data_IF_287636789412
#
_entry.id   IF_287636789412
#
_cell.length_a   1.000
_cell.length_b   1.000
_cell.length_c   1.000
_cell.angle_alpha   90.00
_cell.angle_beta   90.00
_cell.angle_gamma   90.00
#
_symmetry.space_group_name_H-M   'P 1'
#
loop_
_entity.id
_entity.type
_entity.pdbx_description
1 polymer ?
#
# COMPACT_ATOMS: atom_id res chain seq x y z
N UNK A 1 16.66 10.30 29.42
CA UNK A 1 16.89 9.70 28.23
C UNK A 1 16.59 10.54 27.14
N UNK A 2 17.70 11.01 26.25
CA UNK A 2 17.23 11.98 24.90
C UNK A 2 16.45 11.37 24.23
N UNK A 3 15.19 11.80 23.52
CA UNK A 3 14.13 11.30 22.59
C UNK A 3 15.28 11.17 21.33
N UNK A 4 15.03 9.50 21.05
CA UNK A 4 16.00 9.13 20.03
C UNK A 4 15.04 10.16 18.47
N UNK A 5 15.73 10.63 17.40
CA UNK A 5 15.06 10.42 16.35
C UNK A 5 14.44 9.80 15.82
N UNK A 6 13.61 9.69 15.00
CA UNK A 6 13.40 8.39 14.48
C UNK A 6 14.09 8.65 13.14
N UNK A 7 14.32 9.24 13.01
CA UNK A 7 15.06 9.35 11.58
C UNK A 7 16.98 9.57 11.65
N UNK A 8 17.02 8.65 12.87
CA UNK A 8 18.77 8.24 12.93
C UNK A 8 19.10 7.63 11.30
N UNK A 9 20.29 7.61 11.37
CA UNK A 9 21.27 7.05 10.24
C UNK A 9 20.96 5.19 10.10
N UNK A 10 21.19 4.65 11.13
CA UNK A 10 20.46 3.23 11.49
C UNK A 10 18.68 3.04 11.26
N UNK A 11 18.44 3.61 11.38
CA UNK A 11 16.82 3.68 10.92
C UNK A 11 16.39 3.93 9.53
N UNK A 12 17.46 4.99 9.01
CA UNK A 12 17.45 5.42 7.75
C UNK A 12 18.05 3.68 6.96
N UNK A 13 19.07 3.15 7.19
CA UNK A 13 19.64 2.16 6.76
C UNK A 13 18.53 1.14 6.87
N UNK A 14 17.93 0.77 8.13
CA UNK A 14 17.15 -0.21 8.12
C UNK A 14 16.35 0.01 6.85
N UNK A 15 15.51 0.90 6.61
CA UNK A 15 14.62 1.21 5.94
C UNK A 15 14.95 1.03 4.24
N UNK A 16 15.65 1.09 4.37
CA UNK A 16 16.58 1.26 2.87
C UNK A 16 16.52 -0.33 2.75
N UNK A 17 17.32 -1.24 3.31
CA UNK A 17 17.45 -2.19 3.49
C UNK A 17 15.81 -3.21 3.22
N UNK A 18 15.05 -2.41 4.00
CA UNK A 18 13.80 -3.67 3.39
C UNK A 18 13.38 -2.99 2.47
N UNK A 19 13.76 -1.78 1.59
CA UNK A 19 12.77 -1.76 0.14
C UNK A 19 13.69 -2.22 -0.85
N UNK A 20 15.52 -2.01 -0.55
CA UNK A 20 15.77 -3.31 -1.19
C UNK A 20 15.26 -4.54 -2.20
N UNK A 21 15.21 -5.00 -0.20
CA UNK A 21 14.31 -6.57 -0.72
C UNK A 21 13.34 -6.77 -1.19
N UNK A 22 12.48 -5.29 -1.07
CA UNK A 22 11.06 -5.70 -1.07
C UNK A 22 10.43 -4.40 -1.86
N UNK A 23 10.63 -3.97 -2.82
CA UNK A 23 10.22 -2.49 -3.88
C UNK A 23 8.81 -2.33 -4.03
N UNK A 24 8.12 -3.74 -3.98
CA UNK A 24 6.91 -3.68 -4.23
C UNK A 24 5.68 -3.51 -2.75
N UNK A 25 6.22 -3.40 -2.02
CA UNK A 25 5.79 -3.48 -0.24
C UNK A 25 5.45 -2.04 -0.33
N UNK A 26 4.01 -1.94 0.11
CA UNK A 26 3.91 -0.30 0.69
C UNK A 26 4.39 0.36 2.17
N UNK A 27 4.12 1.18 2.05
CA UNK A 27 5.16 1.78 3.73
C UNK A 27 4.30 1.08 4.92
N UNK A 28 3.31 1.06 5.10
CA UNK A 28 2.62 0.30 6.03
C UNK A 28 2.68 -1.16 6.31
N UNK A 29 3.09 -1.87 5.07
CA UNK A 29 4.10 -3.42 5.31
C UNK A 29 5.17 -2.93 5.28
N UNK A 30 5.94 -2.05 4.79
CA UNK A 30 7.38 -1.67 5.40
C UNK A 30 7.72 -1.04 7.30
N UNK A 31 7.00 -1.00 6.90
CA UNK A 31 6.62 -0.51 8.94
C UNK A 31 6.52 -1.17 9.67
N UNK A 32 5.53 -2.18 9.41
CA UNK A 32 4.95 -3.83 10.02
C UNK A 32 6.71 -4.85 10.21
N UNK A 33 7.52 -4.50 9.29
CA UNK A 33 8.49 -5.06 8.97
C UNK A 33 9.60 -4.47 9.97
N UNK A 34 9.35 -3.34 10.39
CA UNK A 34 10.46 -2.30 11.36
C UNK A 34 10.15 -2.39 12.55
N UNK A 35 11.23 -2.98 13.20
CA UNK A 35 10.96 -2.69 15.22
C UNK A 35 10.35 -1.27 15.53
N UNK A 36 9.44 -1.44 16.18
CA UNK A 36 8.23 -0.43 16.66
C UNK A 36 8.65 0.84 17.15
N UNK A 37 10.23 1.16 17.12
CA UNK A 37 10.57 2.45 17.38
C UNK A 37 10.33 3.47 16.62
N UNK A 38 9.30 3.06 15.63
CA UNK A 38 9.36 3.91 14.04
C UNK A 38 8.25 4.34 14.62
N UNK A 39 7.35 5.37 13.63
CA UNK A 39 6.09 5.46 13.25
C UNK A 39 5.98 5.47 11.92
N UNK A 40 4.44 4.91 11.26
CA UNK A 40 4.62 4.92 9.86
C UNK A 40 4.80 6.28 8.98
N UNK A 41 4.77 7.67 9.58
CA UNK A 41 4.61 8.67 9.20
C UNK A 41 6.24 8.95 8.87
N UNK A 42 7.19 8.32 10.11
CA UNK A 42 8.72 8.38 10.32
C UNK A 42 8.93 7.79 8.84
N UNK A 43 8.65 6.52 8.82
CA UNK A 43 8.91 5.95 7.50
C UNK A 43 8.90 6.39 6.35
N UNK A 44 7.28 7.05 6.45
CA UNK A 44 6.87 7.81 4.77
C UNK A 44 8.23 8.88 4.64
N UNK A 45 8.45 9.85 5.78
CA UNK A 45 9.05 10.67 5.65
C UNK A 45 10.77 10.26 5.38
N UNK A 46 11.32 9.02 6.13
CA UNK A 46 12.78 8.33 5.39
C UNK A 46 12.45 7.98 3.99
N UNK A 47 11.41 7.54 3.33
CA UNK A 47 11.13 7.25 2.20
C UNK A 47 11.53 8.54 0.77
N UNK A 48 10.78 9.17 1.16
CA UNK A 48 10.12 10.78 0.66
C UNK A 48 11.57 11.68 0.89
N UNK A 49 11.79 11.78 1.89
CA UNK A 49 12.83 12.69 2.05
C UNK A 49 14.61 12.30 2.25
N UNK A 50 15.06 10.79 2.62
CA UNK A 50 16.09 10.56 3.04
C UNK A 50 16.35 9.87 1.82
N UNK A 51 15.36 8.92 1.22
CA UNK A 51 15.99 8.42 0.03
C UNK A 51 15.28 8.81 -1.22
N UNK A 52 14.56 9.79 -0.91
CA UNK A 52 14.42 10.40 -2.32
C UNK A 52 13.36 9.41 -3.50
N UNK A 53 12.62 8.62 -2.62
CA UNK A 53 11.44 7.76 -3.56
C UNK A 53 10.55 8.13 -3.31
N UNK A 54 9.56 7.69 -4.32
CA UNK A 54 8.03 8.13 -4.41
C UNK A 54 7.37 6.90 -3.30
N UNK A 55 6.99 6.94 -2.32
CA UNK A 55 6.55 5.83 -1.38
C UNK A 55 5.44 4.89 -1.93
N UNK A 56 4.62 5.83 -2.83
CA UNK A 56 3.46 4.74 -3.20
C UNK A 56 3.21 3.91 -4.46
N UNK A 57 2.29 2.67 -3.87
CA UNK A 57 2.25 1.53 -4.37
C UNK A 57 1.26 2.25 -5.43
N UNK A 58 1.08 2.61 -6.68
CA UNK A 58 0.03 2.45 -7.66
C UNK A 58 -0.80 0.96 -7.99
N UNK A 59 -1.55 0.73 -7.62
CA UNK A 59 -1.87 -0.61 -8.08
C UNK A 59 -2.45 -0.45 -9.57
N UNK A 60 -2.15 -0.54 -10.45
CA UNK A 60 -2.12 -0.39 -11.94
C UNK A 60 -3.61 -1.41 -12.10
N UNK A 61 -3.75 -2.41 -11.72
CA UNK A 61 -4.27 -3.67 -12.16
C UNK A 61 -4.67 -4.53 -11.10
N UNK A 62 -6.13 -4.72 -10.94
CA UNK A 62 -6.69 -5.37 -9.63
C UNK A 62 -6.20 -7.25 -10.30
N UNK A 63 -5.87 -7.55 -9.40
CA UNK A 63 -5.52 -9.31 -9.90
C UNK A 63 -6.74 -9.84 -9.85
N UNK A 64 -7.50 -10.94 -11.22
CA UNK A 64 -8.58 -11.40 -11.03
C UNK A 64 -8.36 -12.46 -10.58
N UNK A 65 -9.38 -13.10 -9.11
CA UNK A 65 -9.36 -14.45 -8.96
C UNK A 65 -10.42 -15.03 -9.70
N UNK A 66 -10.08 -16.73 -9.72
CA UNK A 66 -10.52 -17.81 -10.86
C UNK A 66 -12.31 -17.30 -10.63
N UNK A 67 -12.78 -16.75 -9.19
CA UNK A 67 -14.23 -16.83 -8.64
C UNK A 67 -14.77 -15.03 -9.36
N UNK A 68 -13.84 -14.31 -9.50
CA UNK A 68 -14.39 -13.02 -9.69
C UNK A 68 -14.92 -13.09 -11.04
N UNK A 69 -14.78 -13.76 -12.24
CA UNK A 69 -14.88 -14.13 -13.23
C UNK A 69 -17.09 -14.04 -13.65
N UNK A 70 -17.08 -15.11 -13.03
CA UNK A 70 -18.38 -15.68 -12.34
C UNK A 70 -19.28 -14.33 -11.95
N UNK A 71 -18.92 -13.46 -10.54
CA UNK A 71 -19.42 -12.71 -9.77
C UNK A 71 -19.46 -11.67 -10.82
N UNK A 72 -18.88 -11.27 -11.31
CA UNK A 72 -18.77 -10.00 -12.55
C UNK A 72 -19.85 -10.59 -13.46
N UNK A 73 -20.04 -11.66 -14.01
CA UNK A 73 -21.18 -12.11 -15.28
C UNK A 73 -22.21 -12.11 -14.55
N UNK A 74 -22.41 -13.05 -13.24
CA UNK A 74 -23.78 -12.49 -12.06
C UNK A 74 -24.13 -11.55 -12.28
N UNK A 75 -23.65 -10.62 -11.88
CA UNK A 75 -24.09 -8.94 -11.19
C UNK A 75 -24.07 -7.88 -12.59
N UNK A 76 -23.46 -8.10 -13.98
CA UNK A 76 -23.76 -7.64 -14.98
C UNK A 76 -24.96 -8.45 -15.70
N UNK A 77 -25.54 -9.57 -15.58
CA UNK A 77 -26.81 -10.21 -16.04
C UNK A 77 -27.91 -9.68 -15.15
N UNK A 78 -27.32 -9.52 -13.38
CA UNK A 78 -28.47 -9.40 -12.75
C UNK A 78 -28.82 -7.51 -12.86
N UNK A 79 -27.68 -6.82 -13.16
CA UNK A 79 -27.93 -5.51 -13.49
C UNK A 79 -28.82 -5.37 -14.75
N UNK A 80 -28.29 -6.23 -15.98
CA UNK A 80 -29.57 -6.06 -17.44
C UNK A 80 -30.34 -6.19 -16.98
N UNK A 81 -30.97 -7.12 -16.48
CA UNK A 81 -32.26 -7.42 -16.04
C UNK A 81 -33.34 -6.28 -15.07
N UNK A 82 -32.15 -5.80 -14.34
CA UNK A 82 -32.54 -4.48 -13.61
C UNK A 82 -32.59 -3.11 -14.50
N UNK A 83 -32.83 -2.98 -15.67
CA UNK A 83 -32.19 -1.91 -15.74
C UNK A 83 -33.05 -0.43 -15.40
N UNK A 84 -34.10 -0.76 -14.15
CA UNK A 84 -35.00 0.39 -14.04
C UNK A 84 -33.81 0.63 -12.63
N UNK A 85 -33.30 -0.27 -12.45
CA UNK A 85 -32.67 0.26 -10.69
C UNK A 85 -32.20 1.31 -11.68
N UNK A 86 -30.86 1.07 -12.57
CA UNK A 86 -29.83 2.40 -13.12
C UNK A 86 -30.57 3.33 -13.21
N UNK A 87 -31.81 3.69 -13.76
CA UNK A 87 -32.29 5.07 -14.32
C UNK A 87 -32.74 5.73 -12.81
N UNK A 88 -32.36 5.06 -11.69
CA UNK A 88 -32.78 5.77 -10.60
C UNK A 88 -31.91 6.42 -9.63
N UNK A 89 -30.14 6.22 -10.07
CA UNK A 89 -29.32 6.79 -10.11
C UNK A 89 -28.41 7.73 -10.52
#
# INVERSE_FOLDING_TARGET
>A
MTPKSSRSSENVEQVKRIIDETPERSVRKVFSDIDHSSSATSVYRVLRFDLKLTPYKVPVLQHLKEGDVNQRLDFATCMTEHVDLLQKL
#
